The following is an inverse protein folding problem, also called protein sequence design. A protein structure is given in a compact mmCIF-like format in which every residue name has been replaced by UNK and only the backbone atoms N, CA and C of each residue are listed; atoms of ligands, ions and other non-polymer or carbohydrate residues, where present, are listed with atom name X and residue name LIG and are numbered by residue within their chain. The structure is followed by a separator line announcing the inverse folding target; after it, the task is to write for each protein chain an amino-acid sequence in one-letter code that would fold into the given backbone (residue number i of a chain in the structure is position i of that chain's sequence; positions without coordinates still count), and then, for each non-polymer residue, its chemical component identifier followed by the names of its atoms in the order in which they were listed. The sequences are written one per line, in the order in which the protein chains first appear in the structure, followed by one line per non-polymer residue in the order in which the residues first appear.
data_IF_717614703392
#
_entry.id   IF_717614703392
#
_cell.length_a   1.000
_cell.length_b   1.000
_cell.length_c   1.000
_cell.angle_alpha   90.00
_cell.angle_beta   90.00
_cell.angle_gamma   90.00
#
_symmetry.space_group_name_H-M   'P 1'
#
loop_
_entity.id
_entity.type
_entity.pdbx_description
1 polymer ?
#
# COMPACT_ATOMS: atom_id res chain seq x y z
N UNK A 1 20.34 -3.11 7.22
CA UNK A 1 19.02 -4.28 7.28
C UNK A 1 18.15 -4.25 6.78
N UNK A 2 17.30 -5.35 5.83
CA UNK A 2 16.55 -4.82 5.05
C UNK A 2 15.12 -4.36 5.79
N UNK A 3 14.54 -2.89 5.89
CA UNK A 3 13.69 -2.69 5.87
C UNK A 3 12.46 -2.42 5.45
N UNK A 4 13.30 -2.70 3.77
CA UNK A 4 11.97 -2.63 2.46
C UNK A 4 11.28 -4.06 2.48
N UNK A 5 10.21 -3.81 2.41
CA UNK A 5 8.94 -4.80 2.28
C UNK A 5 8.32 -4.92 0.58
N UNK A 6 8.46 -5.56 0.16
CA UNK A 6 6.83 -5.62 -0.36
C UNK A 6 5.55 -5.91 -0.43
N UNK A 7 4.73 -5.15 -0.39
CA UNK A 7 2.92 -5.50 0.46
C UNK A 7 2.46 -5.73 -1.26
N UNK A 8 1.65 -6.89 -0.80
CA UNK A 8 0.98 -7.91 -1.28
C UNK A 8 -0.60 -7.93 -1.23
N UNK A 9 -1.10 -7.83 -1.77
CA UNK A 9 -2.81 -8.03 -1.56
C UNK A 9 -3.08 -8.73 -2.55
N UNK A 10 -4.35 -9.58 -2.04
CA UNK A 10 -4.57 -11.14 -2.82
C UNK A 10 -3.17 -11.77 -3.68
N UNK A 11 -2.42 -11.93 -3.38
CA UNK A 11 -1.05 -12.17 -3.82
C UNK A 11 -1.00 -11.21 -5.21
N UNK A 12 -1.83 -10.23 -5.36
CA UNK A 12 -0.89 -8.92 -6.36
C UNK A 12 -0.03 -7.80 -5.68
N UNK A 13 1.38 -7.85 -6.22
CA UNK A 13 1.40 -6.69 -5.23
C UNK A 13 0.93 -5.00 -5.37
N UNK A 14 0.94 -4.74 -4.49
CA UNK A 14 0.61 -3.40 -4.58
C UNK A 14 1.52 -2.25 -4.12
N UNK A 15 2.51 -2.55 -3.89
CA UNK A 15 4.07 -1.53 -3.63
C UNK A 15 4.83 -1.83 -2.52
N UNK A 16 5.88 -0.42 -2.58
CA UNK A 16 7.13 -0.97 -1.45
C UNK A 16 6.53 -0.27 -0.12
N UNK A 17 6.81 -0.74 0.69
CA UNK A 17 7.21 -0.33 1.96
C UNK A 17 8.59 0.07 2.90
N UNK A 18 8.22 0.79 4.16
CA UNK A 18 9.15 0.25 5.04
C UNK A 18 8.82 0.21 6.48
N UNK A 19 9.73 -0.66 6.74
CA UNK A 19 9.25 -1.50 8.21
C UNK A 19 9.88 -0.30 9.68
N UNK A 20 8.88 0.45 9.95
CA UNK A 20 9.31 0.90 11.25
C UNK A 20 8.88 0.90 12.54
N UNK A 21 9.80 0.27 13.11
CA UNK A 21 9.52 -0.83 14.43
C UNK A 21 8.44 -2.02 14.34
N UNK A 22 6.99 -1.90 14.59
CA UNK A 22 5.95 -2.93 14.14
C UNK A 22 4.72 -2.46 13.01
N UNK A 23 5.36 -0.82 12.59
CA UNK A 23 4.72 -0.25 11.84
C UNK A 23 4.96 -0.51 10.27
N UNK A 24 3.94 -0.35 9.58
CA UNK A 24 4.36 -0.18 7.71
C UNK A 24 4.37 1.27 7.42
N UNK A 25 5.32 2.36 7.32
CA UNK A 25 4.97 2.95 6.64
C UNK A 25 5.24 3.20 4.94
N UNK A 26 3.56 3.66 4.63
CA UNK A 26 3.54 2.76 3.34
C UNK A 26 3.89 4.59 2.45
N UNK A 27 4.56 4.60 1.00
CA UNK A 27 5.31 4.93 0.27
C UNK A 27 4.00 5.30 -1.15
N UNK A 28 3.12 4.89 -1.30
CA UNK A 28 2.37 5.16 -2.34
C UNK A 28 1.72 6.39 -2.76
N UNK A 29 1.92 6.89 -4.02
CA UNK A 29 2.01 8.27 -4.26
C UNK A 29 0.29 9.04 -3.92
N UNK A 30 0.30 10.09 -2.97
CA UNK A 30 -0.33 10.84 -3.04
C UNK A 30 -1.65 10.95 -3.61
N UNK A 31 -1.10 11.61 -5.10
CA UNK A 31 -2.13 12.14 -6.27
C UNK A 31 -2.97 10.28 -6.61
N UNK A 32 -2.23 9.20 -6.02
CA UNK A 32 -3.44 8.07 -6.54
C UNK A 32 -4.54 7.43 -4.96
N UNK A 33 -3.71 8.09 -4.03
CA UNK A 33 -4.69 7.57 -3.19
C UNK A 33 -6.38 8.31 -3.07
N UNK A 34 -6.89 6.71 -2.84
CA UNK A 34 -8.58 7.52 -2.92
C UNK A 34 -9.06 7.38 -1.42
N UNK A 35 -9.36 8.89 -1.67
CA UNK A 35 -10.23 9.60 -0.42
C UNK A 35 -11.92 9.21 -0.72
N UNK A 36 -12.38 8.20 -0.21
CA UNK A 36 -13.69 8.23 -0.20
C UNK A 36 -14.54 6.70 -0.32
N UNK A 37 -13.95 6.22 -1.66
CA UNK A 37 -14.28 4.83 -2.44
C UNK A 37 -13.20 4.21 -2.93
N UNK A 38 -12.89 3.18 -2.14
CA UNK A 38 -11.95 2.23 -2.28
C UNK A 38 -12.51 1.34 -3.71
N UNK A 39 -13.53 1.20 -3.55
CA UNK A 39 -14.34 0.48 -5.11
C UNK A 39 -15.20 0.68 -5.64
N UNK A 40 -15.78 1.84 -6.70
CA UNK A 40 -16.76 1.83 -7.41
C UNK A 40 -17.48 0.79 -8.00
N UNK A 41 -18.50 0.37 -7.47
CA UNK A 41 -18.88 -0.87 -8.30
C UNK A 41 -19.23 -0.29 -9.49
N UNK A 42 -18.81 -0.72 -11.03
CA UNK A 42 -19.63 -0.92 -11.82
C UNK A 42 -20.44 -0.94 -12.21
N UNK A 43 -21.78 -0.89 -11.87
CA UNK A 43 -22.61 -0.96 -12.45
C UNK A 43 -23.36 -1.52 -13.61
#
# INVERSE_FOLDING_TARGET
MADDVLVTFQHQPIGLAKRIGSRLKNSYPRELVRDGKLFTSNA
#
